data_IF_769195592884
#
_entry.id   IF_769195592884
#
_cell.length_a   1.000
_cell.length_b   1.000
_cell.length_c   1.000
_cell.angle_alpha   90.00
_cell.angle_beta   90.00
_cell.angle_gamma   90.00
#
_symmetry.space_group_name_H-M   'P 1'
#
loop_
_entity.id
_entity.type
_entity.pdbx_description
1 polymer ?
#
# COMPACT_ATOMS: atom_id res chain seq x y z
N UNK A 1 31.13 -68.10 18.69
CA UNK A 1 31.65 -67.05 17.42
C UNK A 1 30.83 -67.64 16.32
N UNK A 2 30.52 -69.10 15.84
CA UNK A 2 29.89 -69.33 14.66
C UNK A 2 28.25 -69.14 14.51
N UNK A 3 27.75 -69.28 16.20
CA UNK A 3 26.80 -69.32 16.14
C UNK A 3 25.92 -67.47 16.05
N UNK A 4 26.85 -66.49 16.65
CA UNK A 4 26.68 -64.95 16.28
C UNK A 4 26.95 -64.58 14.56
N UNK A 5 27.45 -65.16 14.34
CA UNK A 5 27.62 -64.81 12.44
C UNK A 5 26.55 -65.57 11.79
N UNK A 6 25.85 -66.78 12.20
CA UNK A 6 24.47 -67.21 11.54
C UNK A 6 23.19 -66.42 12.32
N UNK A 7 23.34 -66.32 13.58
CA UNK A 7 22.30 -64.97 14.18
C UNK A 7 22.63 -63.69 12.93
N UNK A 8 23.26 -63.02 13.15
CA UNK A 8 23.65 -61.48 11.91
C UNK A 8 23.25 -62.10 10.81
N UNK A 9 24.06 -63.26 9.81
CA UNK A 9 23.47 -63.26 8.75
C UNK A 9 22.28 -63.64 8.12
N UNK A 10 21.32 -64.12 9.76
CA UNK A 10 19.79 -64.43 9.38
C UNK A 10 19.13 -62.96 9.56
N UNK A 11 19.54 -62.22 10.39
CA UNK A 11 18.73 -60.71 10.86
C UNK A 11 19.43 -59.83 9.23
N UNK A 12 20.49 -59.61 8.98
CA UNK A 12 20.61 -59.38 8.12
C UNK A 12 19.78 -59.38 6.36
N UNK A 13 19.60 -61.13 6.13
CA UNK A 13 18.67 -61.76 5.64
C UNK A 13 17.00 -61.26 5.72
N UNK A 14 16.59 -61.20 6.85
CA UNK A 14 15.24 -60.79 7.34
C UNK A 14 15.34 -59.30 7.10
N UNK A 15 16.01 -58.15 7.13
CA UNK A 15 16.41 -56.55 7.36
C UNK A 15 16.30 -56.42 5.78
N UNK A 16 17.18 -57.33 5.22
CA UNK A 16 16.95 -57.20 3.03
C UNK A 16 15.62 -57.55 2.59
N UNK A 17 14.51 -58.48 3.89
CA UNK A 17 13.36 -59.31 3.25
C UNK A 17 12.31 -57.50 3.53
N UNK A 18 12.38 -57.04 4.84
CA UNK A 18 11.53 -56.53 5.63
C UNK A 18 11.26 -54.97 5.01
N UNK A 19 12.06 -54.30 4.18
CA UNK A 19 11.93 -53.21 2.91
C UNK A 19 11.04 -53.36 1.37
N UNK A 20 10.39 -54.74 1.52
CA UNK A 20 9.70 -54.55 0.27
C UNK A 20 7.97 -53.97 0.68
N UNK A 21 8.36 -52.81 0.66
CA UNK A 21 6.89 -51.86 0.94
C UNK A 21 5.68 -52.42 -0.71
N UNK A 22 4.90 -52.73 -0.73
CA UNK A 22 3.99 -52.90 -1.98
C UNK A 22 3.01 -51.91 -1.58
N UNK A 23 2.92 -51.00 -2.50
CA UNK A 23 2.14 -49.51 -2.85
C UNK A 23 1.14 -49.43 -3.55
N UNK A 24 0.16 -49.74 -3.43
CA UNK A 24 -0.86 -49.69 -4.44
C UNK A 24 -1.56 -48.61 -5.46
N UNK A 25 -1.40 -48.07 -6.53
CA UNK A 25 -1.88 -46.94 -7.08
C UNK A 25 -3.23 -47.66 -8.64
N UNK A 26 -4.35 -46.44 -7.89
CA UNK A 26 -4.71 -46.28 -9.38
C UNK A 26 -4.41 -45.80 -10.56
N UNK A 27 -4.07 -45.95 -11.65
CA UNK A 27 -3.97 -45.36 -12.78
C UNK A 27 -4.97 -45.46 -13.92
N UNK A 28 -4.90 -44.22 -14.58
CA UNK A 28 -5.81 -44.42 -16.07
C UNK A 28 -4.26 -43.94 -16.89
N UNK A 29 -4.32 -45.05 -18.23
CA UNK A 29 -3.70 -44.93 -19.41
C UNK A 29 -4.50 -43.97 -20.31
N UNK A 30 -3.75 -43.02 -20.99
CA UNK A 30 -4.15 -41.97 -21.24
C UNK A 30 -3.65 -42.33 -22.82
N UNK A 31 -2.12 -42.55 -23.10
CA UNK A 31 -2.37 -42.79 -24.50
C UNK A 31 -0.58 -43.84 -24.32
N UNK A 32 -0.16 -44.04 -25.32
CA UNK A 32 1.12 -43.98 -25.98
C UNK A 32 1.93 -43.51 -26.34
N UNK A 33 1.27 -42.37 -26.95
CA UNK A 33 1.77 -41.34 -27.93
C UNK A 33 1.79 -40.15 -26.91
N UNK A 34 2.81 -39.24 -26.23
CA UNK A 34 2.94 -37.69 -25.74
C UNK A 34 1.71 -37.17 -26.10
N UNK A 35 1.68 -36.81 -27.56
CA UNK A 35 0.72 -35.48 -27.48
C UNK A 35 -0.61 -36.12 -27.36
N UNK A 36 -1.24 -37.06 -27.81
CA UNK A 36 -2.45 -37.75 -27.14
C UNK A 36 -2.73 -37.90 -25.95
N UNK A 37 -1.84 -38.29 -25.08
CA UNK A 37 -1.82 -38.13 -23.59
C UNK A 37 -1.86 -36.88 -22.74
N UNK A 38 -0.87 -36.10 -23.18
CA UNK A 38 -1.26 -34.33 -22.86
C UNK A 38 -2.32 -33.82 -23.50
N UNK A 39 -3.36 -34.18 -24.71
CA UNK A 39 -4.83 -33.92 -25.22
C UNK A 39 -5.48 -34.30 -23.88
N UNK A 40 -5.51 -35.37 -23.92
CA UNK A 40 -6.46 -36.17 -22.71
C UNK A 40 -6.52 -35.88 -21.13
N UNK A 41 -5.03 -35.49 -20.70
CA UNK A 41 -4.89 -35.15 -19.37
C UNK A 41 -5.78 -33.49 -19.05
N UNK A 42 -4.99 -32.93 -20.32
CA UNK A 42 -5.53 -31.65 -20.66
C UNK A 42 -7.23 -31.01 -20.70
N UNK A 43 -7.32 -31.92 -21.86
CA UNK A 43 -9.22 -31.79 -22.28
C UNK A 43 -10.33 -32.54 -21.94
N UNK A 44 -9.66 -33.49 -21.07
CA UNK A 44 -10.52 -34.47 -20.31
C UNK A 44 -10.33 -34.75 -18.84
N UNK A 45 -11.38 -34.92 -18.13
CA UNK A 45 -11.34 -34.94 -16.94
C UNK A 45 -10.37 -36.68 -16.70
N UNK A 46 -9.32 -36.61 -16.30
CA UNK A 46 -8.99 -38.20 -16.05
C UNK A 46 -9.89 -38.93 -14.66
N UNK A 47 -10.40 -38.74 -14.17
CA UNK A 47 -10.94 -39.06 -13.00
C UNK A 47 -12.11 -39.82 -13.11
N UNK A 48 -12.48 -39.79 -14.37
CA UNK A 48 -13.69 -40.14 -14.89
C UNK A 48 -13.42 -41.42 -16.57
N UNK A 49 -11.95 -41.64 -16.55
CA UNK A 49 -11.87 -42.49 -17.59
C UNK A 49 -11.72 -43.91 -16.57
N UNK A 50 -11.35 -44.91 -17.18
CA UNK A 50 -11.71 -46.25 -17.14
C UNK A 50 -9.83 -46.49 -16.01
N UNK A 51 -10.27 -46.86 -14.57
CA UNK A 51 -9.08 -46.51 -13.59
C UNK A 51 -8.55 -48.28 -13.81
N UNK A 52 -7.16 -48.68 -13.87
CA UNK A 52 -6.27 -49.26 -13.53
C UNK A 52 -5.52 -50.08 -12.46
N UNK A 53 -5.66 -50.67 -11.48
CA UNK A 53 -4.79 -50.84 -10.32
C UNK A 53 -3.28 -51.59 -10.77
N UNK A 54 -2.41 -50.74 -10.16
CA UNK A 54 -1.16 -51.23 -9.96
C UNK A 54 -0.34 -51.28 -9.00
N UNK A 55 0.41 -52.34 -8.92
CA UNK A 55 1.55 -52.36 -7.37
C UNK A 55 2.84 -51.67 -7.84
N UNK A 56 3.41 -50.87 -6.76
CA UNK A 56 4.67 -50.45 -6.50
C UNK A 56 5.42 -50.82 -6.14
N UNK A 57 6.10 -51.56 -6.14
CA UNK A 57 7.47 -52.14 -5.11
C UNK A 57 8.53 -50.98 -5.13
N UNK A 58 9.03 -50.44 -3.70
CA UNK A 58 9.85 -49.56 -3.77
C UNK A 58 11.10 -50.51 -3.47
N UNK A 59 12.29 -50.01 -4.45
CA UNK A 59 13.64 -50.05 -4.59
C UNK A 59 14.66 -49.49 -3.73
N UNK A 60 14.08 -48.43 -2.58
CA UNK A 60 14.97 -47.97 -1.83
C UNK A 60 15.42 -46.20 -1.98
N UNK A 61 15.48 -45.86 -3.31
CA UNK A 61 16.15 -44.76 -4.12
C UNK A 61 14.92 -43.63 -4.82
N UNK A 62 13.87 -43.63 -5.06
CA UNK A 62 12.85 -43.40 -5.64
C UNK A 62 11.78 -42.53 -5.05
N UNK A 63 11.38 -41.57 -5.33
CA UNK A 63 10.48 -40.55 -4.16
C UNK A 63 8.81 -41.07 -5.08
N UNK A 64 8.20 -41.64 -3.96
CA UNK A 64 6.93 -41.69 -4.26
C UNK A 64 5.92 -41.02 -6.08
N UNK A 65 5.12 -41.87 -6.44
CA UNK A 65 4.33 -41.06 -7.79
C UNK A 65 3.32 -40.66 -6.70
N UNK A 66 3.43 -38.74 -7.44
CA UNK A 66 2.47 -37.91 -6.91
C UNK A 66 0.86 -38.17 -7.85
N UNK A 67 0.09 -38.21 -7.30
CA UNK A 67 -1.16 -38.08 -7.44
C UNK A 67 -1.73 -36.96 -8.45
N UNK A 68 -2.12 -36.90 -9.16
CA UNK A 68 -2.59 -35.96 -9.91
C UNK A 68 -1.75 -35.31 -11.22
N UNK A 69 -0.66 -36.13 -11.19
CA UNK A 69 0.77 -35.99 -12.07
C UNK A 69 0.65 -37.15 -13.03
N UNK A 70 0.96 -36.48 -14.55
CA UNK A 70 1.48 -37.64 -15.80
C UNK A 70 2.79 -38.35 -15.50
N UNK A 71 2.96 -39.91 -15.65
CA UNK A 71 4.28 -40.19 -15.84
C UNK A 71 4.03 -41.12 -17.06
N UNK A 72 5.37 -41.02 -17.55
CA UNK A 72 5.88 -42.13 -18.56
C UNK A 72 6.07 -43.52 -18.23
N UNK A 73 6.09 -44.69 -18.63
CA UNK A 73 7.09 -46.30 -18.53
C UNK A 73 6.77 -46.85 -19.71
N UNK A 74 7.44 -47.95 -19.62
CA UNK A 74 7.43 -48.51 -20.48
C UNK A 74 6.70 -50.26 -19.85
N UNK A 75 6.01 -51.19 -20.96
CA UNK A 75 5.42 -51.83 -20.73
C UNK A 75 5.59 -52.85 -21.40
N UNK A 76 6.81 -53.65 -21.38
CA UNK A 76 6.92 -54.89 -22.33
C UNK A 76 7.10 -54.58 -23.60
N UNK A 77 7.68 -53.58 -23.53
CA UNK A 77 8.92 -52.73 -25.04
C UNK A 77 7.58 -51.70 -25.38
N UNK A 78 6.39 -51.38 -25.09
CA UNK A 78 5.34 -50.27 -25.27
C UNK A 78 5.47 -49.07 -24.37
N UNK A 79 5.65 -48.03 -24.74
CA UNK A 79 5.59 -46.70 -24.28
C UNK A 79 4.58 -46.45 -23.96
N UNK A 80 4.31 -45.97 -22.48
CA UNK A 80 2.84 -45.43 -21.98
C UNK A 80 2.79 -44.41 -20.95
N UNK A 81 1.83 -43.34 -21.17
CA UNK A 81 2.04 -42.73 -20.17
C UNK A 81 0.59 -42.89 -19.70
N UNK A 82 0.71 -42.23 -18.03
CA UNK A 82 -0.23 -42.74 -17.37
C UNK A 82 -0.92 -41.72 -16.17
N UNK A 83 -2.03 -41.48 -15.83
CA UNK A 83 -2.05 -40.87 -14.73
C UNK A 83 -2.58 -41.42 -13.58
N UNK A 84 -1.97 -41.07 -12.27
CA UNK A 84 -2.00 -41.21 -11.41
C UNK A 84 -3.55 -40.80 -10.46
N UNK A 85 -4.41 -41.33 -10.63
CA UNK A 85 -5.77 -41.18 -10.08
C UNK A 85 -5.70 -41.39 -8.72
N UNK A 86 -4.95 -42.27 -7.74
CA UNK A 86 -5.00 -42.26 -6.32
C UNK A 86 -4.23 -42.79 -5.96
N UNK A 87 -3.43 -43.16 -4.53
CA UNK A 87 -2.86 -43.57 -4.29
C UNK A 87 -3.63 -44.34 -2.69
N UNK A 88 -3.02 -45.52 -2.67
CA UNK A 88 -3.72 -46.14 -1.73
C UNK A 88 -2.66 -46.69 -0.84
N UNK A 89 -3.07 -46.91 0.59
CA UNK A 89 -1.81 -47.41 1.65
C UNK A 89 -1.82 -48.47 1.55
N UNK A 90 -2.25 -49.77 0.87
CA UNK A 90 -2.15 -51.15 0.56
C UNK A 90 -2.08 -51.28 -0.57
N UNK A 91 -1.32 -53.21 -0.76
CA UNK A 91 -1.40 -53.32 -2.00
C UNK A 91 -2.55 -54.15 -2.17
N UNK A 92 -2.82 -54.48 -3.92
CA UNK A 92 -4.05 -55.01 -4.02
C UNK A 92 -3.42 -56.46 -4.67
N UNK A 93 -3.84 -57.60 -4.08
CA UNK A 93 -3.83 -58.79 -3.82
C UNK A 93 -3.68 -59.56 -5.10
N UNK A 94 -4.43 -59.20 -6.37
CA UNK A 94 -4.22 -59.75 -7.47
C UNK A 94 -3.53 -59.08 -8.84
N UNK A 95 -2.68 -57.89 -8.77
CA UNK A 95 -1.76 -57.27 -9.54
C UNK A 95 -0.52 -57.65 -9.66
N UNK A 96 -0.35 -57.08 -11.49
CA UNK A 96 0.76 -56.51 -11.28
C UNK A 96 1.53 -55.39 -10.78
N UNK A 97 2.85 -55.76 -10.62
CA UNK A 97 3.68 -55.14 -9.69
C UNK A 97 5.32 -54.60 -10.80
N UNK A 98 5.48 -53.15 -10.55
CA UNK A 98 6.00 -52.75 -11.19
C UNK A 98 7.58 -51.81 -9.90
N UNK A 99 8.75 -51.65 -10.32
CA UNK A 99 9.47 -51.14 -9.52
C UNK A 99 8.97 -48.99 -10.02
N UNK A 100 9.23 -48.69 -8.67
CA UNK A 100 8.93 -46.75 -9.19
C UNK A 100 9.59 -46.59 -10.23
N UNK A 101 11.35 -46.95 -10.26
CA UNK A 101 11.89 -46.53 -11.14
C UNK A 101 11.60 -46.75 -12.71
N UNK A 102 10.76 -47.53 -12.53
CA UNK A 102 10.34 -47.90 -14.33
C UNK A 102 9.82 -46.60 -14.90
N UNK A 103 9.15 -45.45 -13.93
CA UNK A 103 8.03 -44.26 -14.30
C UNK A 103 8.52 -43.01 -14.18
N UNK A 104 8.92 -42.17 -14.64
CA UNK A 104 8.98 -40.58 -15.07
C UNK A 104 8.36 -39.71 -14.82
N UNK A 105 8.28 -39.05 -14.47
CA UNK A 105 6.95 -37.45 -13.90
C UNK A 105 7.51 -37.18 -15.51
N UNK A 106 6.70 -36.77 -16.26
CA UNK A 106 6.34 -35.81 -17.22
C UNK A 106 5.62 -34.31 -16.88
N UNK A 107 6.76 -33.77 -16.77
CA UNK A 107 6.43 -31.98 -15.99
C UNK A 107 5.93 -31.22 -17.89
N UNK A 108 4.75 -31.12 -17.56
CA UNK A 108 4.00 -29.84 -18.28
C UNK A 108 2.47 -29.39 -17.92
N UNK A 109 2.57 -28.15 -18.42
CA UNK A 109 1.82 -27.34 -18.01
C UNK A 109 0.32 -27.59 -19.26
N UNK A 110 -0.75 -27.53 -19.03
CA UNK A 110 -2.06 -27.24 -19.96
C UNK A 110 -2.09 -26.18 -19.78
N UNK A 111 -2.17 -25.27 -21.35
CA UNK A 111 -2.72 -24.81 -22.09
C UNK A 111 -3.63 -24.03 -22.38
N UNK A 112 -4.48 -22.66 -22.67
CA UNK A 112 -5.61 -22.45 -22.97
C UNK A 112 -5.00 -21.89 -24.41
N UNK A 113 -5.60 -22.00 -25.31
CA UNK A 113 -5.45 -21.16 -26.64
C UNK A 113 -6.44 -20.15 -26.29
N UNK A 114 -5.85 -18.53 -26.30
CA UNK A 114 -6.88 -17.49 -26.39
C UNK A 114 -6.48 -16.89 -27.50
N UNK A 115 -8.03 -15.94 -28.05
CA UNK A 115 -7.49 -15.42 -29.11
C UNK A 115 -7.99 -13.68 -28.73
N UNK A 116 -7.26 -13.07 -29.40
CA UNK A 116 -7.39 -11.55 -29.35
C UNK A 116 -7.46 -10.60 -30.42
N UNK A 117 -8.29 -9.49 -30.20
CA UNK A 117 -8.35 -8.65 -31.33
C UNK A 117 -7.19 -7.88 -31.16
N UNK A 118 -6.42 -7.68 -32.03
CA UNK A 118 -5.07 -6.59 -31.90
C UNK A 118 -4.21 -5.38 -33.03
N UNK A 119 -3.99 -4.50 -32.73
CA UNK A 119 -3.33 -3.79 -33.13
C UNK A 119 -1.99 -3.55 -33.30
N UNK A 120 -1.26 -3.84 -34.95
CA UNK A 120 -0.15 -4.03 -34.51
C UNK A 120 0.57 -2.11 -34.84
N UNK A 121 1.05 -1.49 -33.90
CA UNK A 121 1.47 -0.40 -33.71
C UNK A 121 2.45 0.21 -34.24
N UNK A 122 3.13 -0.93 -35.02
CA UNK A 122 4.81 -0.56 -35.33
C UNK A 122 5.83 -1.40 -35.25
N UNK A 123 7.08 -1.47 -35.90
CA UNK A 123 8.13 -2.16 -35.87
C UNK A 123 9.32 -1.91 -34.63
N UNK A 124 8.97 -0.74 -33.96
CA UNK A 124 9.84 0.02 -33.01
C UNK A 124 9.30 1.14 -31.91
N UNK A 125 9.22 1.06 -31.22
CA UNK A 125 9.12 1.34 -29.44
C UNK A 125 8.61 3.15 -30.05
N UNK A 126 9.29 3.33 -30.75
CA UNK A 126 9.08 5.32 -31.13
C UNK A 126 8.14 5.12 -31.50
N UNK A 127 7.95 4.62 -32.97
CA UNK A 127 6.94 4.54 -33.91
C UNK A 127 5.09 3.84 -32.83
N UNK A 128 5.52 3.33 -32.54
CA UNK A 128 4.20 2.69 -30.71
C UNK A 128 4.07 3.74 -30.13
N UNK A 129 4.88 4.43 -29.33
CA UNK A 129 4.44 5.53 -28.79
C UNK A 129 3.48 6.50 -29.24
N UNK A 130 4.09 7.09 -30.14
CA UNK A 130 3.60 8.25 -31.40
C UNK A 130 1.59 7.78 -31.72
N UNK A 131 2.18 6.49 -31.87
CA UNK A 131 0.44 6.01 -32.14
C UNK A 131 -0.55 5.82 -30.57
N UNK A 132 0.36 5.50 -29.67
CA UNK A 132 -0.49 4.97 -28.98
C UNK A 132 -0.49 6.64 -27.64
N UNK A 133 0.07 7.28 -27.58
CA UNK A 133 -0.10 8.46 -27.19
C UNK A 133 -1.17 9.47 -28.14
N UNK A 134 -0.60 9.85 -29.37
CA UNK A 134 -1.23 10.95 -29.99
C UNK A 134 -2.55 10.75 -31.03
N UNK A 135 -2.48 8.96 -30.89
CA UNK A 135 -3.63 8.78 -31.32
C UNK A 135 -4.81 7.81 -31.31
N UNK A 136 -5.82 7.38 -31.56
CA UNK A 136 -6.44 6.02 -30.61
C UNK A 136 -5.69 4.78 -31.33
N UNK A 137 -5.09 3.97 -30.39
CA UNK A 137 -4.64 2.80 -30.43
C UNK A 137 -5.33 1.59 -31.35
N UNK A 138 -6.60 1.53 -30.59
CA UNK A 138 -7.32 1.03 -30.64
C UNK A 138 -8.20 0.69 -32.30
N UNK A 139 -7.83 1.91 -33.33
CA UNK A 139 -8.19 2.49 -34.70
C UNK A 139 -6.95 2.51 -35.76
N UNK A 140 -5.77 3.27 -34.90
CA UNK A 140 -4.67 3.59 -35.71
C UNK A 140 -3.53 2.67 -36.22
N UNK A 141 -3.32 1.16 -35.43
CA UNK A 141 -3.03 0.28 -36.15
C UNK A 141 -3.65 -0.74 -36.63
N UNK A 142 -2.15 -1.44 -37.84
CA UNK A 142 -3.12 -2.29 -38.96
C UNK A 142 -3.90 -3.45 -37.66
N UNK A 143 -5.19 -3.80 -38.35
CA UNK A 143 -5.26 -5.05 -37.67
C UNK A 143 -5.12 -6.62 -38.01
N UNK A 144 -4.67 -7.15 -36.27
CA UNK A 144 -4.11 -8.32 -36.33
C UNK A 144 -5.18 -9.35 -35.26
N UNK A 145 -5.31 -10.42 -35.77
CA UNK A 145 -5.67 -11.69 -35.09
C UNK A 145 -5.03 -12.52 -34.76
N UNK A 146 -4.63 -12.70 -33.47
CA UNK A 146 -4.16 -13.65 -32.59
C UNK A 146 -4.36 -14.45 -32.16
N UNK A 147 -3.84 -16.19 -32.06
CA UNK A 147 -4.10 -16.98 -31.15
C UNK A 147 -3.00 -16.99 -29.87
N UNK A 148 -2.91 -16.87 -28.78
CA UNK A 148 -2.05 -17.24 -27.70
C UNK A 148 -2.25 -18.22 -26.86
N UNK A 149 -1.17 -19.15 -26.90
CA UNK A 149 -1.19 -20.21 -26.03
C UNK A 149 -1.09 -19.86 -24.78
N UNK A 150 -1.88 -20.04 -23.18
CA UNK A 150 -1.36 -19.27 -22.26
C UNK A 150 -1.71 -20.22 -21.50
N UNK A 151 -0.71 -20.33 -20.53
CA UNK A 151 -0.89 -21.70 -19.33
C UNK A 151 -2.17 -21.69 -18.50
N UNK A 152 -3.04 -22.73 -18.22
CA UNK A 152 -4.41 -22.25 -17.79
C UNK A 152 -4.41 -21.66 -16.13
N UNK A 153 -4.68 -20.98 -15.72
CA UNK A 153 -4.69 -20.23 -14.63
C UNK A 153 -3.82 -19.33 -14.82
N UNK A 154 -2.66 -18.77 -15.50
CA UNK A 154 -2.15 -17.55 -15.14
C UNK A 154 -2.67 -16.21 -15.98
N UNK A 155 -2.22 -15.20 -15.57
CA UNK A 155 -2.51 -13.67 -16.12
C UNK A 155 -2.84 -13.97 -17.56
N UNK A 156 -3.72 -13.43 -17.91
CA UNK A 156 -3.95 -13.39 -19.84
C UNK A 156 -3.11 -11.81 -20.08
N UNK A 157 -3.09 -11.94 -21.46
CA UNK A 157 -2.92 -10.43 -22.22
C UNK A 157 -4.16 -9.31 -21.81
N UNK A 158 -3.69 -8.04 -21.06
CA UNK A 158 -4.70 -7.54 -20.61
C UNK A 158 -5.08 -6.58 -22.15
N UNK A 159 -6.28 -6.19 -22.10
CA UNK A 159 -6.90 -5.14 -23.10
C UNK A 159 -6.36 -4.06 -22.68
N UNK A 160 -5.88 -2.94 -23.20
CA UNK A 160 -5.47 -1.48 -23.49
C UNK A 160 -3.88 -2.00 -23.07
N UNK A 161 -3.41 -3.02 -22.85
CA UNK A 161 -2.08 -2.67 -22.98
C UNK A 161 -0.98 -3.09 -24.31
N UNK A 162 0.17 -2.80 -24.11
CA UNK A 162 0.99 -3.08 -25.55
C UNK A 162 1.90 -3.67 -25.19
N UNK A 163 2.64 -5.46 -26.00
CA UNK A 163 3.48 -6.12 -25.93
C UNK A 163 4.09 -5.75 -27.07
N UNK A 164 5.48 -5.46 -26.60
CA UNK A 164 6.11 -6.14 -27.51
C UNK A 164 6.82 -7.74 -27.91
N UNK A 165 6.14 -8.36 -28.78
CA UNK A 165 6.41 -9.30 -29.88
C UNK A 165 7.24 -9.70 -30.73
N UNK A 166 8.30 -10.74 -30.90
CA UNK A 166 8.98 -11.43 -31.76
C UNK A 166 8.20 -12.50 -33.29
N UNK A 167 8.23 -11.69 -34.16
CA UNK A 167 6.93 -12.63 -35.42
C UNK A 167 8.18 -12.91 -35.99
N UNK A 168 8.68 -14.02 -36.23
CA UNK A 168 10.09 -15.10 -37.17
C UNK A 168 10.83 -13.84 -37.60
N UNK A 169 11.49 -12.86 -36.56
CA UNK A 169 12.49 -12.52 -36.57
C UNK A 169 12.37 -10.89 -36.98
N UNK A 170 10.38 -10.44 -36.96
CA UNK A 170 10.37 -9.01 -36.75
C UNK A 170 9.61 -8.85 -35.53
N UNK A 171 10.69 -7.57 -34.78
CA UNK A 171 10.17 -6.94 -33.39
C UNK A 171 8.18 -6.11 -34.22
N UNK A 172 7.66 -6.83 -33.60
CA UNK A 172 6.44 -6.02 -33.43
C UNK A 172 5.79 -5.47 -32.25
N UNK A 173 4.98 -4.56 -31.67
CA UNK A 173 3.93 -3.40 -30.94
C UNK A 173 2.90 -3.65 -31.10
N UNK A 174 2.34 -4.54 -30.28
CA UNK A 174 0.95 -5.05 -30.68
C UNK A 174 0.44 -3.83 -29.25
N UNK A 175 -0.77 -3.54 -29.64
CA UNK A 175 -2.16 -2.74 -28.74
C UNK A 175 -3.02 -3.96 -28.45
N UNK A 176 -3.31 -4.39 -27.21
CA UNK A 176 -4.89 -5.64 -27.31
C UNK A 176 -6.14 -4.44 -27.20
N UNK A 177 -6.78 -4.89 -28.09
CA UNK A 177 -8.05 -4.59 -27.96
C UNK A 177 -8.97 -4.88 -27.46
N UNK A 178 -8.95 -6.36 -27.32
CA UNK A 178 -9.90 -7.06 -26.35
C UNK A 178 -9.52 -8.65 -26.64
N UNK A 179 -10.32 -9.33 -25.75
CA UNK A 179 -9.93 -10.58 -26.05
C UNK A 179 -11.88 -11.46 -26.60
N UNK A 180 -11.17 -12.73 -27.43
CA UNK A 180 -12.64 -13.41 -28.14
C UNK A 180 -12.72 -14.13 -27.56
N UNK A 181 -13.99 -14.94 -27.49
CA UNK A 181 -14.55 -16.58 -27.12
C UNK A 181 -14.13 -17.16 -28.63
N UNK A 182 -13.24 -17.98 -28.49
CA UNK A 182 -13.02 -19.01 -29.74
C UNK A 182 -12.14 -18.55 -30.29
N UNK A 183 -11.50 -19.98 -31.13
CA UNK A 183 -10.19 -19.36 -31.78
C UNK A 183 -10.42 -18.98 -33.44
N UNK A 184 -8.85 -18.37 -33.36
CA UNK A 184 -9.32 -17.91 -35.20
C UNK A 184 -8.97 -19.37 -35.75
N UNK A 185 -9.37 -19.98 -36.62
CA UNK A 185 -9.39 -21.09 -37.16
C UNK A 185 -7.95 -21.54 -37.94
N UNK A 186 -8.13 -19.92 -39.07
CA UNK A 186 -6.50 -19.71 -40.05
C UNK A 186 -5.75 -18.99 -39.57
N UNK A 187 -5.36 -19.19 -37.94
CA UNK A 187 -4.19 -18.37 -37.78
C UNK A 187 -3.16 -19.25 -36.32
N UNK A 188 -1.43 -19.05 -36.68
CA UNK A 188 -1.10 -19.67 -35.89
C UNK A 188 -1.13 -19.01 -34.76
N UNK A 189 -0.22 -20.50 -33.61
CA UNK A 189 -0.95 -20.39 -31.91
C UNK A 189 0.65 -19.93 -31.45
N UNK A 190 0.93 -18.39 -31.17
CA UNK A 190 1.86 -18.27 -30.14
C UNK A 190 2.13 -18.66 -28.67
N UNK A 191 3.26 -18.70 -28.38
CA UNK A 191 3.10 -18.63 -26.67
C UNK A 191 3.16 -17.24 -26.02
N UNK A 192 2.17 -17.19 -25.17
CA UNK A 192 2.31 -16.11 -23.97
C UNK A 192 3.84 -15.81 -23.69
N UNK A 193 4.59 -16.37 -23.52
CA UNK A 193 5.82 -16.19 -23.15
C UNK A 193 6.48 -15.15 -24.48
N UNK A 194 6.26 -15.45 -25.96
CA UNK A 194 6.48 -14.54 -26.48
C UNK A 194 6.16 -12.73 -26.57
N UNK A 195 5.82 -12.51 -25.94
CA UNK A 195 4.79 -11.55 -25.26
C UNK A 195 5.86 -10.89 -24.56
N UNK A 196 6.30 -9.21 -24.40
CA UNK A 196 6.73 -8.64 -23.20
C UNK A 196 6.10 -7.63 -23.13
N UNK A 197 5.48 -7.37 -21.79
CA UNK A 197 4.55 -6.45 -21.43
C UNK A 197 5.31 -4.92 -21.55
N UNK A 198 4.69 -3.65 -22.58
CA UNK A 198 5.51 -2.33 -22.51
C UNK A 198 4.64 -1.40 -21.90
N UNK A 199 5.28 -0.76 -20.85
CA UNK A 199 5.01 0.30 -20.51
C UNK A 199 5.21 1.69 -20.66
N UNK A 200 4.11 2.35 -21.91
CA UNK A 200 4.71 3.36 -22.49
C UNK A 200 3.40 4.04 -21.26
N UNK A 201 4.41 5.21 -21.06
CA UNK A 201 3.57 6.65 -20.09
C UNK A 201 3.62 7.43 -21.79
N UNK A 202 2.59 8.08 -21.47
CA UNK A 202 1.65 9.34 -22.18
C UNK A 202 1.84 11.11 -21.83
N UNK A 203 2.84 11.94 -22.13
CA UNK A 203 2.99 13.27 -21.79
C UNK A 203 2.24 13.89 -22.19
N UNK A 204 1.26 14.42 -21.53
CA UNK A 204 0.83 15.55 -21.87
C UNK A 204 1.57 17.21 -21.62
N UNK A 205 1.85 17.92 -22.67
CA UNK A 205 2.69 19.46 -22.26
C UNK A 205 1.68 19.94 -21.97
N UNK A 206 1.69 20.73 -20.57
CA UNK A 206 0.77 21.81 -20.12
C UNK A 206 1.72 23.17 -19.85
N UNK A 207 1.53 24.21 -19.95
CA UNK A 207 2.22 25.40 -20.16
C UNK A 207 1.39 26.28 -18.77
N UNK A 208 2.49 26.83 -18.15
CA UNK A 208 2.62 27.87 -16.62
C UNK A 208 2.87 29.15 -17.12
N UNK A 209 2.25 29.94 -16.38
CA UNK A 209 2.69 31.39 -15.89
C UNK A 209 3.46 31.28 -14.74
N UNK A 210 4.67 31.56 -14.63
CA UNK A 210 5.10 31.42 -13.20
C UNK A 210 6.55 32.56 -13.22
N UNK A 211 6.96 32.82 -11.90
CA UNK A 211 7.54 33.74 -11.63
C UNK A 211 9.34 32.88 -10.81
N UNK A 212 10.24 33.29 -11.59
CA UNK A 212 11.48 32.71 -10.52
C UNK A 212 12.00 34.24 -9.30
N UNK A 213 11.74 33.25 -8.66
CA UNK A 213 12.10 34.27 -6.92
C UNK A 213 13.25 33.72 -6.84
N UNK A 214 14.33 33.30 -7.79
CA UNK A 214 15.84 33.19 -6.90
C UNK A 214 16.38 31.70 -7.42
N UNK A 215 17.45 31.94 -7.18
CA UNK A 215 18.38 30.54 -7.33
C UNK A 215 18.45 29.99 -5.37
N UNK A 216 18.19 30.38 -4.82
CA UNK A 216 18.51 29.71 -3.23
C UNK A 216 17.13 30.03 -2.35
N UNK A 217 16.84 29.27 -1.26
CA UNK A 217 15.89 28.97 -0.69
C UNK A 217 15.31 30.25 -0.18
N UNK A 218 16.80 30.86 0.48
CA UNK A 218 16.11 32.12 1.58
C UNK A 218 15.41 33.00 0.76
N UNK A 219 16.00 33.79 -0.53
CA UNK A 219 15.69 34.61 -1.29
C UNK A 219 14.21 34.50 -1.78
N UNK A 220 13.78 33.20 -1.69
CA UNK A 220 12.90 32.85 -2.26
C UNK A 220 11.66 32.51 -1.17
N UNK A 221 12.01 32.30 0.03
CA UNK A 221 11.54 32.52 1.50
C UNK A 221 10.62 33.87 1.65
N UNK A 222 11.66 34.90 1.37
CA UNK A 222 11.58 36.46 1.79
C UNK A 222 10.97 36.90 0.68
N UNK A 223 10.92 36.85 -0.63
CA UNK A 223 9.65 37.21 -1.73
C UNK A 223 8.32 36.71 -1.38
N UNK A 224 7.95 35.38 -1.13
CA UNK A 224 7.49 34.64 -1.19
C UNK A 224 6.15 35.04 0.16
N UNK A 225 7.05 35.57 1.15
CA UNK A 225 6.64 35.71 2.59
C UNK A 225 5.98 37.25 2.98
N UNK A 226 7.11 38.10 2.33
CA UNK A 226 7.32 39.68 2.54
C UNK A 226 6.49 40.36 1.17
N UNK A 227 6.41 39.95 0.23
CA UNK A 227 6.22 40.49 -1.01
C UNK A 227 5.03 39.69 -1.70
N UNK A 228 4.42 40.28 -2.78
CA UNK A 228 3.49 39.12 -3.26
C UNK A 228 4.14 38.71 -4.52
N UNK A 229 4.26 37.18 -4.49
CA UNK A 229 5.12 36.50 -5.27
C UNK A 229 4.52 36.22 -6.70
N UNK A 230 3.31 37.01 -7.20
CA UNK A 230 2.58 36.79 -8.30
C UNK A 230 3.22 37.87 -9.20
N UNK A 231 3.26 39.35 -8.63
CA UNK A 231 3.81 40.21 -9.10
C UNK A 231 5.60 40.55 -9.05
N UNK A 232 5.84 39.67 -7.46
CA UNK A 232 7.69 39.48 -7.39
C UNK A 232 8.41 38.26 -8.33
N UNK A 233 9.14 38.99 -8.48
CA UNK A 233 10.54 37.75 -9.45
C UNK A 233 10.73 38.36 -10.69
N UNK A 234 11.76 38.05 -11.48
CA UNK A 234 11.24 37.79 -12.92
C UNK A 234 10.34 36.95 -13.41
N UNK A 235 9.28 37.47 -14.32
CA UNK A 235 8.70 36.61 -15.57
C UNK A 235 9.19 35.33 -15.99
N UNK A 236 8.68 34.14 -16.18
CA UNK A 236 9.12 32.97 -16.18
C UNK A 236 7.86 32.21 -17.32
N UNK A 237 7.75 31.69 -18.58
CA UNK A 237 6.82 30.65 -19.49
C UNK A 237 7.45 29.52 -19.21
N UNK A 238 6.87 28.91 -18.98
CA UNK A 238 7.37 27.42 -18.60
C UNK A 238 6.07 26.36 -19.82
N UNK A 239 6.90 25.17 -20.24
CA UNK A 239 6.16 24.09 -20.94
C UNK A 239 6.88 22.77 -19.91
N UNK A 240 6.09 22.17 -19.41
CA UNK A 240 6.26 21.13 -18.31
C UNK A 240 5.54 19.91 -18.73
N UNK A 241 6.47 18.23 -19.29
CA UNK A 241 5.91 17.05 -19.74
C UNK A 241 5.28 16.82 -18.48
N UNK A 242 4.36 16.77 -18.48
CA UNK A 242 3.25 16.05 -17.29
C UNK A 242 2.43 14.42 -18.02
N UNK A 243 2.98 13.46 -17.07
CA UNK A 243 2.08 12.23 -17.70
C UNK A 243 0.41 12.11 -17.29
N UNK A 244 0.20 11.69 -18.41
CA UNK A 244 -1.18 12.03 -18.75
C UNK A 244 -2.12 11.25 -17.26
N UNK A 245 -3.10 12.31 -17.15
CA UNK A 245 -4.05 11.91 -15.66
C UNK A 245 -3.24 12.09 -14.11
N UNK A 246 -1.93 12.17 -14.24
CA UNK A 246 -0.95 12.97 -13.62
C UNK A 246 -1.47 14.57 -12.42
N UNK A 247 -1.31 14.39 -11.28
CA UNK A 247 -1.55 15.86 -10.77
C UNK A 247 -0.84 16.72 -11.62
N UNK A 248 -1.57 18.31 -11.82
CA UNK A 248 -0.25 19.32 -11.94
C UNK A 248 0.56 19.97 -11.04
N UNK A 249 1.39 20.81 -12.06
CA UNK A 249 2.02 21.64 -10.96
C UNK A 249 1.05 22.83 -10.49
N UNK A 250 0.84 22.88 -9.22
CA UNK A 250 -0.44 23.52 -8.39
C UNK A 250 -0.44 25.40 -8.66
N UNK A 251 -0.91 26.36 -8.89
CA UNK A 251 -1.00 27.50 -9.06
C UNK A 251 -0.91 28.12 -7.01
N UNK A 252 -0.10 28.85 -7.05
CA UNK A 252 0.23 29.62 -5.61
C UNK A 252 1.12 28.34 -5.23
N UNK A 253 1.79 27.63 -5.50
CA UNK A 253 2.51 26.60 -4.87
C UNK A 253 4.19 27.09 -5.49
N UNK A 254 5.43 27.05 -4.66
CA UNK A 254 6.59 27.08 -4.71
C UNK A 254 7.03 25.96 -5.44
N UNK A 255 8.26 25.16 -6.43
CA UNK A 255 8.80 24.59 -6.93
C UNK A 255 10.12 24.61 -7.24
N UNK A 256 10.76 24.08 -6.83
CA UNK A 256 12.35 23.78 -6.34
C UNK A 256 12.51 23.21 -8.14
N UNK A 257 13.22 23.38 -9.13
CA UNK A 257 13.80 22.53 -10.27
C UNK A 257 15.58 22.97 -10.88
N UNK A 258 16.03 22.17 -11.34
CA UNK A 258 17.08 22.60 -11.89
C UNK A 258 17.39 22.45 -13.30
N UNK A 259 17.51 24.15 -14.12
CA UNK A 259 17.20 24.35 -15.34
C UNK A 259 19.32 24.52 -15.47
N UNK A 260 19.26 23.51 -16.71
CA UNK A 260 20.97 23.54 -17.09
C UNK A 260 22.09 23.48 -16.08
N UNK A 261 22.05 22.96 -14.53
CA UNK A 261 22.61 22.73 -13.75
C UNK A 261 22.85 24.20 -12.81
N UNK A 262 21.24 25.26 -12.97
CA UNK A 262 21.01 26.32 -12.12
C UNK A 262 20.14 26.00 -11.36
N UNK A 263 20.11 25.68 -10.08
CA UNK A 263 18.84 25.45 -9.04
C UNK A 263 18.00 26.88 -9.26
N UNK A 264 16.64 26.94 -9.68
CA UNK A 264 15.65 27.92 -9.46
C UNK A 264 14.80 27.96 -8.29
N UNK A 265 13.95 28.71 -7.97
CA UNK A 265 12.80 28.05 -7.47
C UNK A 265 11.72 29.45 -8.13
N UNK A 266 10.80 28.98 -8.00
CA UNK A 266 9.38 29.20 -8.82
C UNK A 266 8.13 29.13 -8.01
N UNK A 267 7.67 30.38 -8.36
CA UNK A 267 6.12 30.19 -8.07
C UNK A 267 5.39 29.97 -9.54
N UNK A 268 3.92 29.16 -9.25
CA UNK A 268 3.07 28.80 -10.11
C UNK A 268 2.35 29.91 -10.13
N UNK A 269 1.92 30.93 -11.17
CA UNK A 269 1.14 32.06 -11.08
C UNK A 269 -0.15 31.28 -11.53
N UNK A 270 -0.55 31.04 -12.63
CA UNK A 270 -1.44 29.89 -13.12
C UNK A 270 -0.80 29.11 -14.71
N UNK A 271 -1.70 27.83 -14.37
CA UNK A 271 -2.06 27.21 -15.67
C UNK A 271 -2.40 27.72 -17.09
N UNK A 272 -1.82 28.06 -18.44
CA UNK A 272 -2.03 27.88 -19.39
C UNK A 272 -2.48 27.32 -20.20
N UNK A 273 -4.03 27.77 -21.64
CA UNK A 273 -4.39 26.62 -22.38
C UNK A 273 -3.28 27.06 -23.63
N UNK A 274 -2.88 26.06 -24.03
CA UNK A 274 -1.62 25.81 -25.29
C UNK A 274 -0.55 25.74 -24.68
N UNK A 275 0.36 25.27 -25.72
CA UNK A 275 1.94 25.73 -25.36
C UNK A 275 2.46 27.14 -26.03
N UNK A 276 3.65 27.01 -25.22
CA UNK A 276 4.55 27.89 -25.60
C UNK A 276 5.41 27.16 -26.83
N UNK A 277 5.30 28.01 -28.37
CA UNK A 277 6.09 27.53 -28.97
C UNK A 277 7.85 27.60 -29.23
N UNK A 278 8.33 28.22 -28.85
CA UNK A 278 9.52 28.67 -28.45
C UNK A 278 10.26 28.49 -27.16
N UNK A 279 9.68 27.89 -26.79
CA UNK A 279 10.32 27.16 -24.89
C UNK A 279 10.61 26.04 -25.20
N UNK A 280 11.49 25.54 -24.36
CA UNK A 280 11.57 24.21 -23.82
C UNK A 280 11.02 23.72 -22.86
N UNK A 281 10.83 22.00 -22.78
CA UNK A 281 9.80 21.52 -22.26
C UNK A 281 10.47 20.59 -21.18
N UNK A 282 10.10 21.26 -19.94
CA UNK A 282 10.71 20.26 -18.76
C UNK A 282 10.34 18.96 -18.64
N UNK A 283 10.50 17.94 -17.51
CA UNK A 283 9.73 17.07 -17.34
C UNK A 283 9.14 17.63 -15.61
N UNK A 284 7.94 16.81 -15.82
CA UNK A 284 7.47 17.25 -14.08
C UNK A 284 8.02 16.47 -13.40
N UNK A 285 8.93 15.50 -13.52
CA UNK A 285 9.71 14.84 -12.19
C UNK A 285 10.93 16.12 -11.54
N UNK A 286 11.27 16.78 -12.53
CA UNK A 286 12.43 17.66 -12.42
C UNK A 286 11.69 18.96 -11.36
N UNK A 287 10.77 18.77 -11.07
CA UNK A 287 9.96 20.42 -9.83
C UNK A 287 10.02 19.17 -8.65
N UNK A 288 10.20 19.89 -7.83
CA UNK A 288 9.89 19.69 -5.78
C UNK A 288 9.14 20.73 -5.15
N UNK A 289 8.17 20.35 -4.89
CA UNK A 289 7.40 21.43 -4.26
C UNK A 289 8.08 21.80 -2.94
N UNK A 290 8.03 23.06 -2.73
CA UNK A 290 8.85 23.81 -1.39
C UNK A 290 7.52 24.00 -0.92
N UNK A 291 7.24 23.68 0.58
CA UNK A 291 6.37 24.06 1.54
C UNK A 291 7.35 24.93 2.71
N UNK A 292 6.96 25.90 1.89
CA UNK A 292 7.26 27.07 2.82
C UNK A 292 6.05 27.45 3.72
N UNK A 293 6.65 27.84 4.84
CA UNK A 293 5.44 28.30 5.85
C UNK A 293 5.89 30.16 6.03
N UNK A 294 5.33 30.92 6.00
CA UNK A 294 5.47 32.55 6.62
C UNK A 294 5.05 32.79 7.71
N UNK A 295 6.35 33.24 9.01
CA UNK A 295 6.04 33.26 10.17
C UNK A 295 5.79 34.69 10.17
N UNK A 296 4.97 35.27 11.12
CA UNK A 296 5.17 36.05 11.55
C UNK A 296 5.58 36.61 12.92
N UNK A 297 6.41 37.36 13.29
CA UNK A 297 6.86 37.45 14.85
C UNK A 297 6.06 38.28 15.73
N UNK A 298 5.33 37.87 16.93
CA UNK A 298 4.21 38.50 17.73
C UNK A 298 4.89 38.28 19.00
N UNK A 299 5.17 39.74 19.63
CA UNK A 299 5.36 40.11 20.69
C UNK A 299 4.66 39.44 21.78
N UNK A 300 4.60 39.24 23.19
CA UNK A 300 4.04 38.93 24.29
C UNK A 300 4.66 39.72 25.38
N UNK A 301 4.08 40.62 26.45
CA UNK A 301 3.82 40.46 28.04
C UNK A 301 3.65 39.30 28.52
N UNK A 302 4.60 38.73 29.33
CA UNK A 302 4.78 37.72 30.10
C UNK A 302 5.06 37.67 30.92
N UNK A 303 4.40 36.90 32.14
CA UNK A 303 5.15 35.99 33.35
C UNK A 303 5.86 34.56 33.48
N UNK A 304 7.03 34.85 33.75
CA UNK A 304 7.30 33.18 33.78
C UNK A 304 7.07 33.08 35.54
N UNK A 305 6.45 31.83 35.51
CA UNK A 305 5.68 30.91 36.62
C UNK A 305 6.79 29.91 37.41
N UNK A 306 7.39 29.79 36.67
CA UNK A 306 8.46 28.72 37.45
C UNK A 306 8.93 27.68 36.40
N UNK A 307 9.12 26.66 37.22
CA UNK A 307 9.13 25.37 36.40
C UNK A 307 8.84 23.95 36.99
N UNK A 308 8.58 23.91 38.51
CA UNK A 308 6.84 23.29 39.04
C UNK A 308 5.54 23.27 38.54
N UNK A 309 5.13 22.54 38.29
CA UNK A 309 3.57 22.32 38.30
C UNK A 309 2.50 22.19 39.07
N UNK A 310 3.13 21.89 39.88
CA UNK A 310 1.94 22.37 41.49
C UNK A 310 2.07 23.70 41.60
N UNK A 311 3.63 24.59 41.48
CA UNK A 311 3.57 25.93 42.38
C UNK A 311 2.45 26.39 41.37
N UNK A 312 2.48 26.21 39.78
CA UNK A 312 1.70 27.09 39.28
C UNK A 312 0.48 26.90 38.84
N UNK A 313 0.29 25.79 39.57
CA UNK A 313 -1.55 25.13 40.26
C UNK A 313 -2.07 26.21 41.30
N UNK A 314 -1.45 26.26 41.89
CA UNK A 314 -0.98 27.36 43.36
C UNK A 314 -1.49 28.70 42.90
N UNK A 315 -0.33 28.75 41.93
CA UNK A 315 -0.44 30.03 41.55
C UNK A 315 -1.56 30.43 40.67
N UNK A 316 -1.84 29.75 39.92
CA UNK A 316 -3.44 29.95 39.16
C UNK A 316 -4.72 30.17 40.11
N UNK A 317 -4.76 29.16 41.37
CA UNK A 317 -5.92 29.23 41.90
C UNK A 317 -5.89 29.70 42.77
N UNK A 318 -4.94 30.38 43.92
CA UNK A 318 -4.79 30.64 44.88
C UNK A 318 -4.42 32.40 44.57
N UNK A 319 -3.91 32.31 43.59
CA UNK A 319 -3.10 33.84 43.49
C UNK A 319 -3.47 34.39 42.47
N UNK A 320 -2.99 35.50 42.24
CA UNK A 320 -3.17 35.95 40.39
C UNK A 320 -2.14 36.12 39.78
N UNK A 321 -2.18 35.30 38.61
CA UNK A 321 -0.75 34.89 37.56
C UNK A 321 -0.79 36.20 36.89
N UNK A 322 -1.07 37.43 36.76
CA UNK A 322 -0.80 38.48 36.00
C UNK A 322 0.39 39.17 37.11
N UNK A 323 0.41 38.83 38.37
CA UNK A 323 1.29 40.15 38.86
C UNK A 323 2.11 38.57 39.79
N UNK A 324 1.87 37.02 39.58
CA UNK A 324 3.18 36.43 40.14
C UNK A 324 4.22 36.00 39.08
N UNK A 325 5.12 35.91 39.89
CA UNK A 325 6.33 35.24 38.94
C UNK A 325 6.92 36.45 38.76
N UNK A 326 8.33 36.19 37.87
CA UNK A 326 8.98 37.64 36.82
C UNK A 326 8.57 38.08 35.55
N UNK A 327 9.02 39.09 35.18
CA UNK A 327 7.97 39.66 34.29
C UNK A 327 8.96 38.81 32.93
N UNK A 328 8.23 38.67 32.06
CA UNK A 328 9.21 38.20 30.76
C UNK A 328 8.39 38.61 29.51
N UNK A 329 9.75 38.96 28.62
CA UNK A 329 9.25 39.74 27.48
C UNK A 329 9.49 38.80 26.31
N UNK A 330 8.50 38.29 25.26
CA UNK A 330 8.98 37.07 24.50
C UNK A 330 8.23 37.26 22.97
N UNK A 331 9.35 37.38 22.30
CA UNK A 331 8.78 37.11 21.11
C UNK A 331 8.82 36.00 20.18
N UNK A 332 7.34 35.18 19.48
CA UNK A 332 7.22 34.16 19.13
C UNK A 332 6.75 34.27 17.60
N UNK A 333 7.64 33.32 16.92
CA UNK A 333 7.40 33.11 15.61
C UNK A 333 6.34 31.83 15.51
N UNK A 334 5.14 32.35 15.16
CA UNK A 334 3.72 32.03 14.91
C UNK A 334 3.44 31.99 12.94
N UNK A 335 2.94 30.81 12.38
CA UNK A 335 2.58 30.76 11.09
C UNK A 335 1.43 31.98 11.04
N UNK A 336 2.35 32.49 9.68
CA UNK A 336 0.73 33.66 9.50
C UNK A 336 -0.60 33.48 9.22
N UNK A 337 -1.45 33.68 9.64
CA UNK A 337 -2.68 33.39 9.92
C UNK A 337 -3.32 32.19 10.86
N UNK A 338 -2.24 32.09 11.73
CA UNK A 338 -2.64 30.83 12.94
C UNK A 338 -3.05 31.48 14.26
N UNK A 339 -3.72 31.02 14.92
CA UNK A 339 -4.23 31.61 16.44
C UNK A 339 -3.17 32.17 17.05
N UNK A 340 -3.30 33.34 17.63
CA UNK A 340 -2.03 33.61 18.63
C UNK A 340 -2.58 33.08 19.94
N UNK A 341 -1.06 33.17 20.62
CA UNK A 341 -1.19 33.02 22.07
C UNK A 341 -1.95 33.60 22.63
N UNK A 342 -3.30 33.28 23.48
CA UNK A 342 -3.98 33.62 24.47
C UNK A 342 -4.10 34.65 25.57
N UNK A 343 -4.15 35.56 25.50
CA UNK A 343 -3.95 36.95 26.63
C UNK A 343 -4.93 35.84 27.97
N UNK A 344 -4.62 35.69 29.38
CA UNK A 344 -5.24 35.07 30.49
C UNK A 344 -4.65 34.13 30.43
N UNK A 345 -3.63 33.33 29.69
CA UNK A 345 -3.33 31.76 29.72
C UNK A 345 -2.18 31.22 30.17
N UNK A 346 -2.23 30.17 30.65
CA UNK A 346 -0.47 29.54 31.30
C UNK A 346 0.21 28.29 29.44
N UNK A 347 0.94 28.57 29.42
CA UNK A 347 1.72 27.93 28.62
C UNK A 347 2.86 26.99 29.14
N UNK A 348 2.75 26.04 28.94
CA UNK A 348 3.89 25.21 29.45
C UNK A 348 5.21 25.42 28.08
N UNK A 349 6.09 25.70 28.50
CA UNK A 349 6.89 26.06 27.20
C UNK A 349 8.52 25.73 27.55
N UNK A 350 9.11 24.94 26.56
CA UNK A 350 10.11 24.62 26.10
C UNK A 350 11.43 25.53 25.82
N UNK A 351 12.11 25.80 26.77
CA UNK A 351 12.97 27.03 26.70
C UNK A 351 14.38 26.48 26.74
N UNK A 352 15.38 25.57 25.51
CA UNK A 352 16.60 25.41 24.90
C UNK A 352 16.65 23.97 26.23
N UNK A 353 15.42 23.40 25.96
CA UNK A 353 15.35 22.23 26.73
C UNK A 353 14.94 21.95 28.12
N UNK A 354 14.48 23.50 28.98
CA UNK A 354 13.99 23.60 30.32
C UNK A 354 12.56 23.74 30.18
N UNK A 355 12.06 23.28 30.52
CA UNK A 355 10.47 23.32 31.01
C UNK A 355 9.88 24.68 31.98
N UNK A 356 9.51 25.78 31.18
CA UNK A 356 8.61 26.96 31.91
C UNK A 356 7.22 26.45 31.98
N UNK A 357 7.05 27.76 33.03
CA UNK A 357 4.97 27.67 32.40
C UNK A 357 4.92 29.55 32.36
N UNK A 358 4.65 29.92 31.57
CA UNK A 358 4.34 31.27 31.08
C UNK A 358 3.08 31.88 30.89
N UNK A 359 2.53 32.63 31.76
CA UNK A 359 1.32 33.47 31.97
C UNK A 359 1.42 34.64 30.79
N UNK A 360 0.53 34.48 29.50
CA UNK A 360 0.71 35.63 28.75
C UNK A 360 0.06 36.57 29.48
N UNK A 361 -0.01 37.91 29.67
CA UNK A 361 -0.37 39.10 30.02
C UNK A 361 -1.37 39.53 28.72
N UNK A 362 -0.43 39.91 28.02
CA UNK A 362 -1.41 40.32 26.66
C UNK A 362 0.26 40.56 25.32
N UNK A 363 -0.76 40.64 24.14
CA UNK A 363 -0.02 40.36 22.97
C UNK A 363 0.58 41.83 22.80
N UNK A 364 1.19 42.94 22.54
CA UNK A 364 2.25 43.79 22.21
C UNK A 364 2.00 44.01 20.39
N UNK A 365 1.52 45.16 20.13
CA UNK A 365 2.28 45.78 19.19
C UNK A 365 3.95 46.08 18.54
N UNK A 366 4.51 45.45 17.67
CA UNK A 366 6.16 45.57 17.29
C UNK A 366 6.63 44.29 18.27
N UNK A 367 7.72 44.05 17.45
CA UNK A 367 9.13 43.18 18.55
C UNK A 367 9.88 44.13 19.47
N UNK A 368 10.22 43.09 20.39
CA UNK A 368 11.42 43.51 20.73
C UNK A 368 12.90 43.36 20.52
N UNK A 369 13.63 43.93 20.25
CA UNK A 369 14.32 44.03 19.29
C UNK A 369 15.72 43.60 19.68
N UNK A 370 15.93 43.03 20.96
CA UNK A 370 17.09 42.50 22.22
C UNK A 370 16.66 41.14 22.14
N UNK A 371 15.61 40.70 22.50
CA UNK A 371 14.98 39.17 22.76
C UNK A 371 14.75 38.01 21.59
N UNK A 372 15.45 36.98 22.23
CA UNK A 372 15.22 36.07 21.41
C UNK A 372 13.92 35.72 20.70
N UNK A 373 13.99 34.82 19.57
CA UNK A 373 12.49 34.44 19.24
C UNK A 373 12.08 33.14 18.90
N UNK A 374 10.90 32.86 19.64
CA UNK A 374 10.88 31.29 19.91
C UNK A 374 9.97 30.79 19.10
N UNK A 375 9.96 29.40 19.01
CA UNK A 375 8.65 29.11 17.81
C UNK A 375 7.51 28.93 19.07
N UNK A 376 6.19 29.24 18.11
CA UNK A 376 4.75 28.82 18.72
C UNK A 376 4.90 27.71 19.31
N UNK A 377 5.13 26.57 18.13
CA UNK A 377 5.57 24.97 18.45
C UNK A 377 5.83 24.82 19.83
N UNK A 378 6.79 25.83 21.03
CA UNK A 378 7.38 25.58 22.27
C UNK A 378 6.68 25.79 23.02
N UNK A 379 5.19 26.21 22.96
CA UNK A 379 4.20 26.44 23.32
C UNK A 379 2.92 25.59 23.48
N UNK A 380 2.75 24.86 24.67
CA UNK A 380 1.42 24.11 25.31
C UNK A 380 0.85 24.56 26.28
N UNK A 381 -0.71 25.27 25.72
CA UNK A 381 -1.29 25.38 26.62
C UNK A 381 -2.17 24.67 27.64
N UNK A 382 -1.94 24.90 28.79
CA UNK A 382 -2.60 24.05 30.19
C UNK A 382 -3.49 24.79 31.03
N UNK A 383 -4.57 24.31 30.92
CA UNK A 383 -5.73 23.89 31.92
C UNK A 383 -5.70 23.35 33.33
N UNK A 384 -5.35 24.30 34.47
CA UNK A 384 -6.15 24.11 35.33
C UNK A 384 -7.33 24.02 35.98
N UNK A 385 -7.11 23.36 37.14
CA UNK A 385 -9.00 23.06 38.08
C UNK A 385 -8.36 23.56 39.39
N UNK A 386 -9.40 24.04 40.12
CA UNK A 386 -9.59 25.03 41.52
C UNK A 386 -10.42 24.09 42.40
N UNK A 387 -9.85 24.22 43.39
CA UNK A 387 -10.83 23.25 44.32
C UNK A 387 -11.95 24.16 45.08
N UNK A 388 -12.07 25.37 45.28
CA UNK A 388 -13.78 25.71 44.78
C UNK A 388 -14.53 26.00 43.75
N UNK A 389 -13.98 25.81 42.41
CA UNK A 389 -15.00 25.69 41.54
C UNK A 389 -15.87 24.07 41.58
N UNK A 390 -15.24 23.15 42.79
CA UNK A 390 -16.04 22.01 43.36
C UNK A 390 -17.23 22.25 43.51
N UNK A 391 -17.87 23.06 43.53
CA UNK A 391 -19.01 23.09 44.53
C UNK A 391 -20.10 23.07 43.42
N UNK A 392 -19.97 23.83 42.32
CA UNK A 392 -20.84 23.69 41.14
C UNK A 392 -20.77 22.76 40.04
N UNK A 393 -20.18 21.51 40.79
CA UNK A 393 -20.21 19.86 39.76
C UNK A 393 -21.09 19.15 40.86
N UNK A 394 -21.88 19.35 41.56
CA UNK A 394 -22.52 18.54 42.06
C UNK A 394 -23.64 18.01 41.29
N UNK A 395 -23.54 17.39 40.06
CA UNK A 395 -24.78 16.54 38.95
C UNK A 395 -25.17 15.16 39.41
N UNK A 396 -26.50 15.36 39.40
CA UNK A 396 -27.32 14.15 39.58
C UNK A 396 -27.53 12.90 38.81
N UNK A 397 -26.59 12.20 38.70
CA UNK A 397 -26.66 11.26 37.89
C UNK A 397 -27.86 10.08 37.92
N UNK A 398 -28.84 9.62 37.32
CA UNK A 398 -29.61 8.32 37.15
C UNK A 398 -28.91 7.48 36.05
N UNK A 399 -29.26 6.18 36.52
CA UNK A 399 -28.53 4.91 35.33
C UNK A 399 -29.80 4.35 35.12
N UNK A 400 -30.16 3.44 34.20
CA UNK A 400 -31.26 3.36 33.35
C UNK A 400 -31.19 1.72 32.87
N UNK A 401 -31.56 0.53 32.44
CA UNK A 401 -31.21 -0.42 32.29
C UNK A 401 -31.49 -0.43 30.87
N UNK A 402 -31.27 -1.51 30.17
CA UNK A 402 -31.75 -2.45 28.80
C UNK A 402 -33.59 -1.90 28.66
N UNK A 403 -34.10 -1.99 29.56
CA UNK A 403 -35.78 -2.37 29.75
C UNK A 403 -36.18 -0.86 29.89
N UNK A 404 -35.37 0.07 30.38
CA UNK A 404 -35.66 1.67 30.70
C UNK A 404 -36.27 1.88 32.08
N UNK A 405 -35.26 0.93 32.88
CA UNK A 405 -35.84 1.01 34.32
C UNK A 405 -34.56 1.73 34.88
N UNK A 406 -35.53 2.36 36.30
CA UNK A 406 -34.04 2.94 37.20
C UNK A 406 -33.45 2.02 37.95
N UNK A 407 -32.10 1.67 38.30
CA UNK A 407 -31.40 0.90 38.63
C UNK A 407 -30.80 1.12 39.45
N UNK A 408 -30.21 2.91 39.68
CA UNK A 408 -29.34 3.82 40.52
C UNK A 408 -29.60 5.21 40.49
N UNK A 409 -29.47 5.69 41.48
CA UNK A 409 -29.81 7.07 41.06
C UNK A 409 -28.34 7.96 42.68
N UNK A 410 -27.64 8.92 42.06
CA UNK A 410 -26.41 9.21 43.42
C UNK A 410 -26.14 10.92 42.45
N UNK A 411 -25.76 11.27 43.86
CA UNK A 411 -24.96 12.77 43.36
C UNK A 411 -23.55 12.40 43.35
N UNK A 412 -22.75 13.01 42.36
CA UNK A 412 -21.94 12.81 41.98
C UNK A 412 -20.99 13.77 41.83
N UNK A 413 -19.91 14.53 42.41
CA UNK A 413 -18.93 15.36 42.74
C UNK A 413 -17.80 15.08 42.07
N UNK A 414 -17.80 14.17 41.56
CA UNK A 414 -15.87 14.10 40.47
C UNK A 414 -16.10 12.61 39.35
N UNK A 415 -15.64 13.06 38.38
CA UNK A 415 -15.61 12.33 37.50
C UNK A 415 -15.35 10.48 38.00
N UNK A 416 -14.30 10.25 38.52
CA UNK A 416 -13.89 9.49 39.38
C UNK A 416 -15.13 8.49 40.30
N UNK A 417 -15.67 9.40 40.71
CA UNK A 417 -16.56 8.89 41.78
C UNK A 417 -18.00 8.35 40.50
N UNK A 418 -18.04 8.87 39.16
CA UNK A 418 -18.54 8.20 38.23
C UNK A 418 -18.41 7.28 37.73
N UNK A 419 -16.91 6.86 37.35
CA UNK A 419 -16.19 5.82 36.95
C UNK A 419 -16.14 4.65 38.15
N UNK A 420 -16.20 4.69 39.36
CA UNK A 420 -16.62 3.90 40.55
C UNK A 420 -17.75 3.28 40.74
N UNK A 421 -18.95 4.34 40.37
CA UNK A 421 -20.06 4.06 40.42
C UNK A 421 -20.50 3.05 39.39
N UNK A 422 -20.09 3.02 38.27
CA UNK A 422 -20.37 2.12 36.78
C UNK A 422 -19.34 1.37 37.16
N UNK A 423 -18.33 1.26 37.91
CA UNK A 423 -17.04 -0.35 38.45
C UNK A 423 -18.50 -1.17 39.34
N UNK A 424 -19.63 -0.71 40.19
CA UNK A 424 -20.31 -1.52 41.00
C UNK A 424 -21.20 -1.92 39.65
N UNK A 425 -21.57 -1.45 38.78
CA UNK A 425 -22.63 -2.13 37.63
C UNK A 425 -22.98 -3.43 37.42
N UNK A 426 -23.48 -3.95 37.71
CA UNK A 426 -23.49 -5.65 36.83
C UNK A 426 -23.25 -5.51 34.99
N UNK A 427 -22.99 -6.64 34.90
CA UNK A 427 -22.55 -6.74 33.15
C UNK A 427 -24.35 -6.67 32.47
N UNK A 428 -24.16 -5.23 31.56
CA UNK A 428 -24.89 -4.90 30.97
C UNK A 428 -24.96 -3.65 29.98
N UNK A 429 -26.03 -3.47 29.10
CA UNK A 429 -26.10 -2.13 28.46
C UNK A 429 -27.10 -1.10 29.70
N UNK A 430 -26.18 -0.03 29.94
CA UNK A 430 -27.08 1.15 30.83
C UNK A 430 -27.26 2.21 29.99
N UNK A 431 -28.24 3.29 30.20
CA UNK A 431 -28.33 4.36 29.60
C UNK A 431 -28.03 5.70 30.93
N UNK A 432 -27.41 6.17 30.86
CA UNK A 432 -27.03 7.42 32.73
C UNK A 432 -27.66 8.24 31.76
N UNK A 433 -28.44 9.23 32.75
CA UNK A 433 -28.98 10.66 32.32
C UNK A 433 -28.75 11.41 33.51
N UNK A 434 -28.01 12.64 33.22
CA UNK A 434 -27.54 13.66 34.20
C UNK A 434 -29.11 14.41 34.15
N UNK A 435 -28.81 15.62 35.42
CA UNK A 435 -29.80 16.87 35.86
C UNK A 435 -29.72 17.40 34.64
N UNK A 436 -29.04 17.51 33.46
CA UNK A 436 -29.25 19.23 32.99
C UNK A 436 -29.91 18.05 31.44
N UNK A 437 -30.04 17.01 31.27
CA UNK A 437 -31.07 15.87 30.35
C UNK A 437 -30.17 15.53 29.43
N UNK A 438 -28.53 15.64 29.53
CA UNK A 438 -27.61 15.09 28.57
C UNK A 438 -27.98 13.44 29.11
N UNK A 439 -27.31 13.10 28.27
CA UNK A 439 -27.72 11.26 28.00
C UNK A 439 -26.63 10.65 27.52
N UNK A 440 -25.83 9.68 27.97
CA UNK A 440 -25.06 9.15 27.30
C UNK A 440 -25.09 6.91 27.67
N UNK A 441 -24.85 6.25 26.54
CA UNK A 441 -24.87 5.05 26.81
C UNK A 441 -23.58 4.20 26.91
N UNK A 442 -23.81 3.25 27.84
CA UNK A 442 -22.65 2.41 28.23
C UNK A 442 -22.87 0.80 28.15
N UNK A 443 -21.87 0.22 27.88
CA UNK A 443 -22.09 -1.31 27.14
C UNK A 443 -20.78 -1.77 28.60
N UNK A 444 -21.49 -2.65 29.27
CA UNK A 444 -20.23 -3.18 30.46
C UNK A 444 -20.00 -4.45 30.12
N UNK A 445 -18.65 -4.41 29.47
CA UNK A 445 -18.40 -6.18 29.42
C UNK A 445 -17.79 -6.99 30.41
N UNK A 446 -16.81 -6.41 31.80
CA UNK A 446 -16.32 -7.34 32.70
C UNK A 446 -16.47 -6.19 34.39
#
# INVERSE_FOLDING_TARGET
MKKFLLFTSLLLCFYSFAHRVDIGYEIVNLSSNYRTAKNIFCNQNPNLLNKRKINLISDGNHEELTVGKMFWFENDGNPMYIYIARKNASSFRDRDSFLFSDFRLQNFICEDTKSYDARNLGTNAFLANQIYCNQNPATAGSRMDLNVSEPRGSSRLAPGKIYKFNDEGTVRYIYIVRTRNGEFRDRDTFSKSDFSLQNITCEDTKSYDARNLGTNAFLANQIYCNQNPATAGSRMDLNVGEPRGSSRLTPGKIYKFNDEGTVRYIYIVRTRNGEFRDRDTFSKSDFSLQNIICEDTKSYDARNLGTNPFIIQNIYCNQNPATAGSRMDLNVSEPKGSNRLISGRIYRFNDEGTIRYVYIIRSRSGEFRDRDTFSKSDFTLQNYFCEDDYDDFLRKITIYNKKGIKVKEQKINHIDEEKSLLKTLPKGLYFIKDDNGNSKKIFKQN
#
